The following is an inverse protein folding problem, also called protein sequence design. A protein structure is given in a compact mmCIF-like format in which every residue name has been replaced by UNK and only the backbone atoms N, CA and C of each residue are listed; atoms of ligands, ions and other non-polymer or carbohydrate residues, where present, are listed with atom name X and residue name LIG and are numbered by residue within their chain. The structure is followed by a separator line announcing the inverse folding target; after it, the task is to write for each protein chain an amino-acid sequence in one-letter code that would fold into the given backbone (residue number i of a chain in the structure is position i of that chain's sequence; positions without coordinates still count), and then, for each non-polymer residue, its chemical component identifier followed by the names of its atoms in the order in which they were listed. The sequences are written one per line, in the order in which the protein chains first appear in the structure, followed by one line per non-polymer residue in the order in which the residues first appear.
data_IF_514237900488
#
_entry.id   IF_514237900488
#
_cell.length_a   1.000
_cell.length_b   1.000
_cell.length_c   1.000
_cell.angle_alpha   90.00
_cell.angle_beta   90.00
_cell.angle_gamma   90.00
#
_symmetry.space_group_name_H-M   'P 1'
#
loop_
_entity.id
_entity.type
_entity.pdbx_description
1 polymer ?
#
# COMPACT_ATOMS: atom_id res chain seq x y z
N UNK A 1 -0.93 37.54 22.34
CA UNK A 1 -1.49 36.84 21.46
C UNK A 1 -0.96 35.73 21.06
N UNK A 2 -1.28 34.82 22.34
CA UNK A 2 -0.83 33.16 22.02
C UNK A 2 -1.05 32.47 20.59
N UNK A 3 -0.31 32.09 19.45
CA UNK A 3 -0.26 31.33 18.71
C UNK A 3 -0.65 29.51 18.81
N UNK A 4 -1.69 29.97 19.51
CA UNK A 4 -2.77 28.43 19.20
C UNK A 4 -3.15 27.71 18.47
N UNK A 5 -2.11 27.76 16.61
CA UNK A 5 -2.84 27.43 15.74
C UNK A 5 -2.95 25.46 15.32
N UNK A 6 -2.05 24.85 16.57
CA UNK A 6 -2.29 23.53 16.54
C UNK A 6 -2.76 22.82 17.89
N UNK A 7 -3.36 23.57 18.37
CA UNK A 7 -4.24 22.99 19.54
C UNK A 7 -6.09 22.61 18.65
N UNK A 8 -5.51 21.26 18.45
CA UNK A 8 -7.20 20.35 18.12
C UNK A 8 -7.21 19.80 16.93
N UNK A 9 -6.51 18.44 16.97
CA UNK A 9 -7.03 17.23 16.63
C UNK A 9 -6.71 16.21 17.44
N UNK A 10 -7.66 15.59 18.20
CA UNK A 10 -7.26 14.15 18.87
C UNK A 10 -7.09 13.69 17.89
N UNK A 11 -5.62 12.86 17.99
CA UNK A 11 -5.58 11.49 16.90
C UNK A 11 -6.17 10.73 16.85
N UNK A 12 -7.17 11.00 15.43
CA UNK A 12 -8.29 9.88 15.58
C UNK A 12 -7.85 8.80 15.33
N UNK A 13 -7.64 7.95 16.48
CA UNK A 13 -6.86 6.30 15.70
C UNK A 13 -8.37 5.56 15.40
N UNK A 14 -8.57 4.92 14.04
CA UNK A 14 -9.55 4.09 14.20
C UNK A 14 -8.95 2.52 14.23
N UNK A 15 -9.86 2.05 14.75
CA UNK A 15 -9.63 0.15 14.87
C UNK A 15 -9.98 -0.12 13.26
N UNK A 16 -8.61 -0.57 12.89
CA UNK A 16 -8.78 -0.63 11.53
C UNK A 16 -8.43 -3.08 11.46
N UNK A 17 -10.07 -3.12 10.90
CA UNK A 17 -9.81 -4.60 10.78
C UNK A 17 -9.19 -4.96 9.53
N UNK A 18 -7.64 -5.32 9.79
CA UNK A 18 -6.65 -5.29 8.68
C UNK A 18 -6.84 -7.29 8.02
N UNK A 19 -7.07 -7.63 7.35
CA UNK A 19 -7.06 -8.69 6.75
C UNK A 19 -5.71 -8.98 5.65
N UNK A 20 -5.18 -10.36 5.74
CA UNK A 20 -4.50 -10.30 4.77
C UNK A 20 -4.39 -11.99 4.27
N UNK A 21 -3.99 -11.97 2.86
CA UNK A 21 -3.97 -13.27 2.29
C UNK A 21 -2.43 -13.56 1.87
N UNK A 22 -2.12 -14.59 2.00
CA UNK A 22 -0.77 -15.42 1.71
C UNK A 22 -0.94 -16.11 0.45
N UNK A 23 0.05 -15.82 -0.70
CA UNK A 23 -0.07 -16.61 -2.05
C UNK A 23 1.02 -16.64 -2.12
N UNK A 24 1.49 -18.39 -2.57
CA UNK A 24 2.38 -18.70 -3.39
C UNK A 24 2.12 -19.18 -4.43
N UNK A 25 3.27 -19.60 -5.93
CA UNK A 25 2.87 -20.15 -7.16
C UNK A 25 1.83 -20.75 -7.22
N UNK A 26 1.79 -21.88 -5.99
CA UNK A 26 0.81 -22.71 -6.43
C UNK A 26 -1.13 -22.23 -5.73
N UNK A 27 -1.03 -20.85 -5.35
CA UNK A 27 -1.97 -20.58 -5.18
C UNK A 27 -2.22 -19.77 -3.71
N UNK A 28 -3.40 -19.67 -3.03
CA UNK A 28 -3.43 -19.06 -1.35
C UNK A 28 -3.00 -20.22 -0.37
N UNK A 29 -1.94 -19.55 0.01
CA UNK A 29 -1.32 -20.62 1.04
C UNK A 29 -1.69 -20.40 2.36
N UNK A 30 -2.67 -19.23 2.80
CA UNK A 30 -2.60 -18.60 4.27
C UNK A 30 -4.02 -17.49 3.90
N UNK A 31 -4.01 -17.03 4.95
CA UNK A 31 -5.49 -15.95 5.30
C UNK A 31 -5.40 -15.90 6.78
N UNK A 32 -4.82 -14.28 7.15
CA UNK A 32 -4.69 -13.71 8.48
C UNK A 32 -5.31 -12.41 8.29
N UNK A 33 -6.07 -12.74 9.79
CA UNK A 33 -6.95 -11.39 10.46
C UNK A 33 -6.50 -10.79 11.76
N UNK A 34 -6.01 -9.64 11.70
CA UNK A 34 -5.70 -8.57 12.63
C UNK A 34 -6.81 -7.45 12.63
N UNK A 35 -6.62 -6.85 14.27
CA UNK A 35 -7.31 -5.45 14.55
C UNK A 35 -6.53 -4.22 14.90
N UNK A 36 -6.37 -3.82 13.87
CA UNK A 36 -4.81 -2.74 14.19
C UNK A 36 -5.87 -1.56 15.27
N UNK A 37 -5.26 -1.57 15.89
CA UNK A 37 -5.71 -1.21 17.05
C UNK A 37 -4.74 0.42 17.92
N UNK A 38 -3.64 0.71 17.21
CA UNK A 38 -2.58 1.38 17.14
C UNK A 38 -1.97 2.20 16.15
N UNK A 39 -1.54 3.47 16.33
CA UNK A 39 -1.17 4.00 14.67
C UNK A 39 0.31 3.14 14.10
N UNK A 40 1.37 2.89 15.36
CA UNK A 40 2.14 1.89 14.68
C UNK A 40 2.08 0.53 15.42
N UNK A 41 2.18 -0.63 14.93
CA UNK A 41 1.89 -2.05 15.44
C UNK A 41 2.83 -3.05 14.60
N UNK A 42 3.69 -3.53 15.34
CA UNK A 42 4.25 -5.01 14.73
C UNK A 42 3.17 -5.93 15.23
N UNK A 43 3.39 -6.65 13.90
CA UNK A 43 2.20 -7.61 13.53
C UNK A 43 3.30 -8.94 13.09
N UNK A 44 3.16 -9.94 14.39
CA UNK A 44 3.78 -11.36 13.78
C UNK A 44 2.91 -11.74 13.25
N UNK A 45 3.28 -12.63 11.55
CA UNK A 45 2.21 -13.15 11.53
C UNK A 45 3.02 -14.79 11.26
N UNK A 46 2.21 -15.32 12.00
CA UNK A 46 2.32 -17.11 12.18
C UNK A 46 2.61 -17.66 10.82
N UNK A 47 3.70 -18.29 10.32
CA UNK A 47 3.68 -19.05 9.68
C UNK A 47 3.86 -20.41 10.11
N UNK A 48 2.46 -21.16 9.64
CA UNK A 48 2.75 -22.62 10.00
C UNK A 48 2.20 -23.43 8.04
N UNK A 49 3.68 -23.75 7.79
CA UNK A 49 3.51 -24.27 6.51
C UNK A 49 2.93 -25.41 6.11
N UNK A 50 1.31 -25.42 6.08
CA UNK A 50 0.53 -26.73 6.15
C UNK A 50 1.40 -27.80 4.83
N UNK A 51 1.52 -28.47 5.88
CA UNK A 51 2.30 -30.20 5.08
C UNK A 51 2.99 -29.99 3.99
N UNK A 52 4.18 -30.64 4.71
CA UNK A 52 5.63 -30.67 3.55
C UNK A 52 5.65 -31.27 2.59
N UNK A 53 4.04 -31.13 1.67
CA UNK A 53 4.05 -31.47 0.28
C UNK A 53 4.22 -30.18 -1.19
N UNK A 54 3.73 -29.01 -0.22
CA UNK A 54 3.90 -27.78 -0.93
C UNK A 54 5.55 -27.23 -0.37
N UNK A 55 6.36 -27.62 -1.37
CA UNK A 55 7.47 -27.04 -1.70
C UNK A 55 7.56 -25.64 -2.39
N UNK A 56 7.67 -25.02 -1.05
CA UNK A 56 7.85 -23.08 -1.43
C UNK A 56 9.13 -23.01 -2.06
N UNK A 57 9.95 -23.55 -2.60
CA UNK A 57 10.80 -23.38 -3.59
C UNK A 57 10.31 -23.17 -5.21
N UNK A 58 9.78 -21.70 -5.18
CA UNK A 58 9.87 -21.06 -6.48
C UNK A 58 11.68 -21.00 -6.71
N UNK A 59 12.27 -22.18 -7.74
CA UNK A 59 13.12 -22.32 -8.00
C UNK A 59 13.63 -20.81 -8.90
N UNK A 60 12.94 -20.39 -8.75
CA UNK A 60 13.15 -19.15 -9.88
C UNK A 60 12.91 -17.15 -8.76
N UNK A 61 12.63 -18.27 -7.48
CA UNK A 61 13.28 -16.72 -6.21
C UNK A 61 14.67 -16.35 -6.00
N UNK A 62 15.47 -15.80 -7.17
CA UNK A 62 16.44 -15.27 -7.20
C UNK A 62 16.87 -15.21 -5.50
N UNK A 63 18.09 -15.26 -5.15
CA UNK A 63 18.47 -15.33 -3.83
C UNK A 63 18.15 -13.74 -2.95
N UNK A 64 17.10 -14.01 -2.31
CA UNK A 64 16.77 -12.52 -1.89
C UNK A 64 15.20 -12.10 -1.93
N UNK A 65 13.90 -13.04 -2.86
CA UNK A 65 12.64 -12.47 -2.54
C UNK A 65 12.22 -14.03 -2.09
N UNK A 66 11.36 -13.30 -1.08
CA UNK A 66 10.30 -14.33 -0.37
C UNK A 66 9.13 -15.54 -1.14
N UNK A 67 9.54 -16.24 -1.23
CA UNK A 67 8.59 -17.74 -2.28
C UNK A 67 7.25 -17.21 -2.21
N UNK A 68 6.33 -16.32 -1.12
CA UNK A 68 4.92 -15.91 -1.34
C UNK A 68 4.77 -14.67 -0.95
N UNK A 69 4.08 -14.03 -1.59
CA UNK A 69 2.94 -12.49 -1.45
C UNK A 69 2.71 -12.96 -0.49
N UNK A 70 2.86 -11.34 -0.03
CA UNK A 70 1.40 -10.79 0.74
C UNK A 70 0.82 -9.78 0.63
N UNK A 71 -0.60 -10.34 0.27
CA UNK A 71 -2.02 -9.27 -0.28
C UNK A 71 -2.34 -9.01 0.72
N UNK A 72 -2.57 -7.35 1.49
CA UNK A 72 -3.25 -6.76 2.23
C UNK A 72 -4.70 -6.37 1.43
N UNK A 73 -6.02 -6.37 2.27
CA UNK A 73 -7.27 -6.08 1.65
C UNK A 73 -7.45 -7.06 0.15
N UNK A 74 -7.20 -8.11 -0.18
CA UNK A 74 -7.57 -8.96 -1.24
C UNK A 74 -8.41 -8.70 -1.91
N UNK A 75 -9.61 -8.96 -0.77
CA UNK A 75 -10.75 -8.99 -1.56
C UNK A 75 -11.68 -7.53 -1.26
N UNK A 76 -10.36 -6.19 -1.28
CA UNK A 76 -11.39 -5.07 -1.35
C UNK A 76 -12.57 -4.70 0.12
N UNK A 77 -12.72 -5.72 0.98
CA UNK A 77 -13.58 -5.65 2.25
C UNK A 77 -13.46 -4.44 3.04
N UNK A 78 -11.90 -4.27 3.20
CA UNK A 78 -11.67 -3.09 4.35
C UNK A 78 -11.66 -1.61 3.35
N UNK A 79 -12.27 -0.63 4.32
CA UNK A 79 -12.37 0.49 3.72
C UNK A 79 -11.07 1.10 4.19
N UNK A 80 -9.91 0.92 3.29
CA UNK A 80 -8.88 1.29 4.31
C UNK A 80 -7.39 1.26 2.94
N UNK A 81 -6.84 2.00 2.02
CA UNK A 81 -5.90 1.99 1.79
C UNK A 81 -4.69 1.28 2.05
N UNK A 82 -3.85 0.32 0.97
CA UNK A 82 -2.28 -0.29 1.68
C UNK A 82 -0.99 0.21 0.48
N UNK A 83 -0.21 1.13 1.40
CA UNK A 83 0.81 1.51 0.65
C UNK A 83 1.82 0.83 1.43
N UNK A 84 2.60 -0.15 0.59
CA UNK A 84 4.05 -1.30 0.54
C UNK A 84 4.83 -0.18 0.20
N UNK A 85 6.25 -0.34 1.27
CA UNK A 85 7.15 0.01 0.73
C UNK A 85 8.05 -0.47 -0.57
N UNK A 86 9.14 0.57 -1.27
CA UNK A 86 9.44 0.34 -2.18
C UNK A 86 10.68 -0.66 -2.35
N UNK A 87 11.06 -1.08 -1.21
CA UNK A 87 11.93 -1.75 -0.63
C UNK A 87 11.75 -3.40 -0.35
N UNK A 88 10.30 -3.20 -0.24
CA UNK A 88 9.32 -4.68 -0.15
C UNK A 88 9.51 -5.53 -1.00
N UNK A 89 10.10 -6.57 -0.81
CA UNK A 89 10.03 -7.47 -2.62
C UNK A 89 9.09 -8.07 -2.58
N UNK A 90 7.97 -8.01 -1.87
CA UNK A 90 6.31 -7.75 -2.46
C UNK A 90 5.42 -7.37 -3.19
N UNK A 91 6.40 -5.67 -2.92
CA UNK A 91 5.94 -4.49 -4.19
C UNK A 91 6.33 -5.09 -5.58
N UNK A 92 8.12 -5.28 -5.53
CA UNK A 92 8.41 -5.59 -6.89
C UNK A 92 8.00 -6.76 -7.57
N UNK A 93 7.65 -7.85 -6.98
CA UNK A 93 6.88 -9.16 -7.51
C UNK A 93 5.48 -9.04 -7.60
N UNK A 94 4.79 -8.01 -7.08
CA UNK A 94 3.12 -7.81 -8.01
C UNK A 94 3.58 -6.77 -9.12
N UNK A 95 4.42 -5.95 -8.89
CA UNK A 95 4.38 -5.35 -10.22
C UNK A 95 5.00 -6.30 -11.42
N UNK A 96 6.18 -6.99 -11.48
CA UNK A 96 6.69 -8.02 -12.52
C UNK A 96 5.16 -8.70 -12.46
N UNK A 97 4.30 -9.95 -11.38
CA UNK A 97 3.26 -10.23 -11.97
C UNK A 97 2.31 -9.64 -12.73
N UNK A 98 2.06 -8.05 -13.19
CA UNK A 98 1.75 -7.96 -13.76
C UNK A 98 1.61 -7.36 -14.84
N UNK A 99 3.58 -7.55 -14.84
CA UNK A 99 3.81 -7.01 -16.50
C UNK A 99 4.02 -8.43 -17.20
N UNK A 100 4.06 -9.29 -16.33
CA UNK A 100 4.44 -11.18 -17.20
C UNK A 100 3.32 -11.54 -16.62
N UNK A 101 2.08 -11.37 -17.73
CA UNK A 101 0.60 -12.38 -16.98
C UNK A 101 1.42 -14.02 -17.49
N UNK A 102 1.51 -14.52 -16.82
CA UNK A 102 1.54 -15.60 -17.16
C UNK A 102 0.37 -16.71 -18.24
N UNK A 103 0.79 -16.87 -19.48
CA UNK A 103 -0.11 -17.05 -19.98
C UNK A 103 -0.02 -18.48 -19.47
N UNK A 104 1.01 -19.22 -19.20
CA UNK A 104 0.96 -21.00 -19.09
C UNK A 104 0.31 -22.00 -17.45
N UNK A 105 -0.20 -20.63 -16.66
CA UNK A 105 -1.14 -21.00 -15.96
C UNK A 105 -2.56 -21.13 -15.89
N UNK A 106 -3.11 -21.32 -16.99
CA UNK A 106 -4.13 -21.63 -17.29
C UNK A 106 -4.48 -23.18 -16.94
N UNK A 107 -3.86 -23.77 -15.77
CA UNK A 107 -4.37 -25.05 -15.67
C UNK A 107 -5.17 -24.73 -14.33
N UNK A 108 -6.56 -25.19 -14.37
CA UNK A 108 -7.69 -25.54 -13.13
C UNK A 108 -7.76 -25.45 -11.76
N UNK A 109 -6.99 -24.07 -11.33
CA UNK A 109 -7.21 -23.48 -9.90
C UNK A 109 -8.27 -22.23 -10.01
N UNK A 110 -9.36 -22.39 -9.93
CA UNK A 110 -10.11 -22.04 -9.13
C UNK A 110 -10.77 -20.84 -9.29
N UNK A 111 -11.71 -20.51 -10.09
CA UNK A 111 -12.59 -18.87 -11.09
C UNK A 111 -11.99 -18.34 -9.75
N UNK A 112 -12.15 -18.48 -7.92
CA UNK A 112 -11.90 -17.47 -7.09
C UNK A 112 -10.56 -17.06 -6.66
N UNK A 113 -9.63 -17.53 -6.79
CA UNK A 113 -8.38 -17.14 -7.14
C UNK A 113 -7.76 -16.01 -8.12
N UNK A 114 -8.56 -16.29 -9.81
CA UNK A 114 -8.50 -15.14 -10.77
C UNK A 114 -9.23 -13.96 -10.49
N UNK A 115 -10.25 -14.00 -9.51
CA UNK A 115 -10.95 -13.07 -9.46
C UNK A 115 -10.45 -12.12 -8.29
N UNK A 116 -9.86 -13.20 -7.04
CA UNK A 116 -8.93 -12.37 -6.03
C UNK A 116 -7.62 -11.81 -6.61
N UNK A 117 -7.03 -12.58 -7.64
CA UNK A 117 -6.14 -11.67 -8.06
C UNK A 117 -6.41 -10.62 -8.73
N UNK A 118 -7.32 -10.38 -9.95
CA UNK A 118 -8.25 -9.12 -10.37
C UNK A 118 -8.48 -8.00 -9.28
N UNK A 119 -9.27 -8.47 -8.24
CA UNK A 119 -9.51 -7.35 -6.92
C UNK A 119 -8.28 -6.57 -6.51
N UNK A 120 -7.17 -7.59 -6.01
CA UNK A 120 -5.73 -7.45 -5.94
C UNK A 120 -4.87 -6.56 -6.83
N UNK A 121 -5.09 -6.63 -8.11
CA UNK A 121 -5.05 -5.40 -8.92
C UNK A 121 -5.53 -3.96 -9.30
N UNK A 122 -7.05 -4.51 -9.23
CA UNK A 122 -7.51 -3.46 -9.52
C UNK A 122 -7.04 -2.50 -7.97
N UNK A 123 -7.19 -2.86 -6.75
CA UNK A 123 -6.45 -2.05 -5.25
C UNK A 123 -5.97 -1.67 -5.58
N UNK A 124 -4.66 -2.64 -6.04
CA UNK A 124 -3.02 -1.97 -6.25
C UNK A 124 -3.01 -0.80 -7.58
N UNK A 125 -3.54 -0.72 -8.18
CA UNK A 125 -3.73 0.66 -8.99
C UNK A 125 -4.78 1.74 -8.48
N UNK A 126 -5.91 1.02 -8.15
CA UNK A 126 -6.70 2.19 -7.27
C UNK A 126 -5.66 2.61 -5.73
N UNK A 127 -4.87 2.24 -5.20
CA UNK A 127 -4.40 2.74 -4.58
C UNK A 127 -3.00 4.03 -4.75
N UNK A 128 -2.66 3.13 -5.75
CA UNK A 128 -1.66 3.87 -6.34
C UNK A 128 -1.98 5.68 -7.60
N UNK A 129 -3.08 5.49 -7.74
CA UNK A 129 -3.38 6.82 -8.34
C UNK A 129 -3.71 7.67 -7.28
N UNK A 130 -4.57 7.17 -6.23
CA UNK A 130 -4.95 8.26 -5.00
C UNK A 130 -3.68 8.60 -4.40
N UNK A 131 -2.73 7.82 -3.97
CA UNK A 131 -1.22 8.08 -3.88
C UNK A 131 -0.96 9.38 -4.46
N UNK A 132 -0.65 8.84 -5.62
CA UNK A 132 0.04 10.11 -7.17
C UNK A 132 -0.58 11.45 -6.64
N UNK A 133 -2.10 11.22 -6.85
CA UNK A 133 -3.35 12.43 -6.63
C UNK A 133 -3.23 13.43 -5.15
N UNK A 134 -2.24 12.44 -4.06
CA UNK A 134 -2.11 13.05 -2.87
C UNK A 134 -1.24 13.97 -2.54
N UNK A 135 -0.25 12.96 -3.50
CA UNK A 135 1.11 13.77 -3.63
C UNK A 135 1.06 14.92 -4.72
N UNK A 136 0.51 15.11 -5.46
CA UNK A 136 -0.06 16.30 -6.76
C UNK A 136 -0.27 17.22 -5.89
N UNK A 137 -1.34 16.49 -4.67
CA UNK A 137 -2.52 17.97 -4.54
C UNK A 137 -1.64 18.79 -3.03
N UNK A 138 -0.59 17.65 -2.43
CA UNK A 138 0.40 18.32 -1.43
C UNK A 138 1.40 19.32 -1.82
N UNK A 139 1.95 18.81 -3.41
CA UNK A 139 3.06 19.74 -4.00
C UNK A 139 2.42 20.87 -4.41
N UNK A 140 1.00 21.29 -4.76
CA UNK A 140 0.70 22.35 -5.72
C UNK A 140 0.01 23.39 -3.82
N UNK A 141 -0.25 22.46 -3.09
CA UNK A 141 -0.91 22.90 -1.99
C UNK A 141 0.78 24.06 -1.23
N UNK A 142 1.86 23.25 -1.09
CA UNK A 142 3.29 24.10 -0.89
C UNK A 142 3.31 24.89 -1.88
N UNK A 143 3.31 24.36 -3.29
CA UNK A 143 3.50 25.97 -4.42
C UNK A 143 2.71 27.12 -4.16
N UNK A 144 1.59 26.69 -3.86
CA UNK A 144 0.40 28.04 -3.27
C UNK A 144 1.12 29.02 -2.57
N UNK A 145 1.18 28.29 -0.93
CA UNK A 145 2.16 28.92 -0.21
C UNK A 145 3.43 29.36 -0.44
N UNK A 146 4.16 28.98 -0.84
CA UNK A 146 5.18 30.16 -1.54
C UNK A 146 5.30 30.97 -2.34
N UNK A 147 4.43 30.41 -3.41
CA UNK A 147 3.92 31.76 -4.31
C UNK A 147 3.19 33.20 -3.25
N UNK A 148 2.30 32.93 -2.65
CA UNK A 148 1.89 33.66 -1.65
C UNK A 148 2.75 34.74 -0.86
N UNK A 149 3.38 33.67 -0.62
CA UNK A 149 4.97 34.33 -0.01
C UNK A 149 5.75 35.65 -0.46
N UNK A 150 5.95 34.93 -1.67
CA UNK A 150 6.44 35.94 -3.02
C UNK A 150 5.56 37.28 -3.20
N UNK A 151 4.17 37.21 -2.74
CA UNK A 151 3.96 37.99 -3.48
C UNK A 151 3.71 39.02 -2.28
N UNK A 152 3.52 38.56 -1.09
CA UNK A 152 3.47 39.36 0.40
C UNK A 152 5.12 40.07 0.45
N UNK A 153 6.15 39.28 -0.06
CA UNK A 153 7.61 40.56 -0.15
C UNK A 153 7.27 41.12 -1.28
N UNK A 154 6.57 41.25 -2.54
CA UNK A 154 6.99 42.02 -2.98
C UNK A 154 6.07 43.30 -3.03
N UNK A 155 4.53 43.43 -2.41
CA UNK A 155 4.07 44.18 -1.69
C UNK A 155 4.87 44.95 -1.07
N UNK A 156 5.79 44.37 0.41
CA UNK A 156 6.03 45.03 1.51
C UNK A 156 7.34 45.94 0.17
N UNK A 157 8.17 45.07 -0.29
CA UNK A 157 9.24 45.98 -1.19
C UNK A 157 8.18 47.87 -1.31
N UNK A 158 7.24 47.72 -2.16
CA UNK A 158 6.19 48.01 -2.78
C UNK A 158 6.40 49.93 -2.25
N UNK A 159 6.05 49.23 -0.36
CA UNK A 159 5.26 50.20 0.48
C UNK A 159 6.59 50.74 1.23
N UNK A 160 7.45 50.15 1.02
CA UNK A 160 8.74 50.85 1.71
C UNK A 160 9.94 51.74 0.36
N UNK A 161 9.47 51.67 -0.81
CA UNK A 161 10.40 52.52 -1.70
C UNK A 161 9.00 53.81 -1.71
N UNK A 162 8.20 53.91 -1.30
CA UNK A 162 7.45 54.84 -1.65
C UNK A 162 7.05 55.87 -0.06
#
# INVERSE_FOLDING_TARGET
MSNDFFSGSSEHIWSIPMNLTITSSNGVIGRFRHLLTSATEVVTIPWNPVSSSLSCVDNEAQKGDAPFRLNFNADSTGFYRVHYLVEETSLRRMIKDFQEPNEEKKSEFSANLDLSLRLSRFNFMNDGFALVNTISFLFSFRLKRWMDGIRKLVSLKKTIGS
#
